data_IF_806940800727
#
_entry.id   IF_806940800727
#
_cell.length_a   1.000
_cell.length_b   1.000
_cell.length_c   1.000
_cell.angle_alpha   90.00
_cell.angle_beta   90.00
_cell.angle_gamma   90.00
#
_symmetry.space_group_name_H-M   'P 1'
#
loop_
_entity.id
_entity.type
_entity.pdbx_description
1 polymer ?
#
# COMPACT_ATOMS: atom_id res chain seq x y z
N UNK A 1 9.32 21.45 -19.80
CA UNK A 1 9.24 19.85 -18.75
C UNK A 1 8.67 20.37 -17.18
N UNK A 2 8.20 19.79 -16.72
CA UNK A 2 7.30 19.88 -15.37
C UNK A 2 8.13 19.90 -14.37
N UNK A 3 7.83 21.11 -13.32
CA UNK A 3 8.99 21.52 -12.61
C UNK A 3 8.81 19.97 -11.41
N UNK A 4 10.39 19.34 -11.37
CA UNK A 4 10.29 18.41 -10.06
C UNK A 4 11.44 18.56 -8.76
N UNK A 5 10.66 18.26 -7.57
CA UNK A 5 11.07 18.58 -6.27
C UNK A 5 11.66 17.09 -5.55
N UNK A 6 13.20 17.00 -4.78
CA UNK A 6 13.64 16.44 -4.30
C UNK A 6 13.35 16.37 -2.96
N UNK A 7 12.54 15.23 -2.48
CA UNK A 7 11.74 15.25 -1.69
C UNK A 7 12.70 13.38 -0.76
N UNK A 8 13.10 14.15 0.54
CA UNK A 8 14.25 13.07 0.98
C UNK A 8 13.54 12.57 2.23
N UNK A 9 13.50 11.55 2.99
CA UNK A 9 13.05 11.22 4.71
C UNK A 9 13.74 10.88 4.90
N UNK A 10 14.17 10.48 6.34
CA UNK A 10 14.96 9.02 6.72
C UNK A 10 13.90 8.23 7.22
N UNK A 11 14.47 6.73 6.78
CA UNK A 11 13.68 5.69 7.13
C UNK A 11 14.76 4.32 7.90
N UNK A 12 13.83 3.66 8.49
CA UNK A 12 14.32 2.45 8.97
C UNK A 12 15.03 1.70 7.86
N UNK A 13 16.81 1.35 7.82
CA UNK A 13 16.95 0.40 6.97
C UNK A 13 16.43 -0.86 6.41
N UNK A 14 16.47 -1.10 7.65
CA UNK A 14 15.68 -2.68 7.39
C UNK A 14 13.83 -2.60 7.13
N UNK A 15 13.00 -1.48 7.41
CA UNK A 15 12.26 -1.42 6.55
C UNK A 15 12.28 -1.34 5.35
N UNK A 16 13.41 -0.22 4.72
CA UNK A 16 12.96 0.26 3.35
C UNK A 16 13.51 -1.61 2.66
N UNK A 17 14.59 -2.09 3.19
CA UNK A 17 14.92 -3.15 2.58
C UNK A 17 13.98 -4.15 2.46
N UNK A 18 13.03 -4.42 3.13
CA UNK A 18 11.59 -5.45 2.92
C UNK A 18 10.78 -4.63 1.99
N UNK A 19 10.26 -3.18 1.83
CA UNK A 19 9.89 -2.97 1.14
C UNK A 19 9.96 -3.20 -0.53
N UNK A 20 11.33 -2.56 -0.30
CA UNK A 20 12.34 -2.83 -1.52
C UNK A 20 12.28 -4.44 -2.30
N UNK A 21 12.01 -5.43 -1.39
CA UNK A 21 11.50 -6.74 -2.22
C UNK A 21 10.01 -7.25 -2.82
N UNK A 22 9.29 -5.99 -2.07
CA UNK A 22 8.16 -6.18 -2.30
C UNK A 22 7.93 -5.30 -3.72
N UNK A 23 8.62 -3.98 -4.04
CA UNK A 23 8.19 -2.95 -4.72
C UNK A 23 9.49 -4.05 -6.48
N UNK A 24 10.22 -4.65 -6.32
CA UNK A 24 11.49 -5.22 -7.13
C UNK A 24 9.96 -6.35 -7.72
N UNK A 25 9.36 -7.02 -7.01
CA UNK A 25 8.33 -8.36 -7.15
C UNK A 25 7.25 -7.36 -8.18
N UNK A 26 7.28 -6.13 -7.86
CA UNK A 26 6.12 -5.66 -8.59
C UNK A 26 6.46 -4.55 -10.02
N UNK A 27 7.86 -4.68 -10.17
CA UNK A 27 8.75 -4.32 -11.27
C UNK A 27 8.77 -2.72 -10.89
N UNK A 28 8.90 -1.94 -9.73
CA UNK A 28 9.25 -0.70 -9.38
C UNK A 28 10.27 -0.43 -8.50
N UNK A 29 10.74 0.33 -8.59
CA UNK A 29 11.88 1.42 -7.63
C UNK A 29 11.22 1.85 -6.17
N UNK A 30 11.89 1.97 -5.31
CA UNK A 30 10.96 2.92 -4.29
C UNK A 30 10.65 3.85 -4.67
N UNK A 31 10.98 4.62 -5.63
CA UNK A 31 11.18 6.24 -6.03
C UNK A 31 9.47 6.03 -6.72
N UNK A 32 9.44 4.79 -7.65
CA UNK A 32 8.33 4.90 -8.24
C UNK A 32 7.16 4.66 -7.41
N UNK A 33 7.22 3.81 -6.25
CA UNK A 33 6.35 4.14 -5.27
C UNK A 33 5.82 4.83 -4.82
N UNK A 34 6.50 5.51 -4.31
CA UNK A 34 6.50 6.68 -3.45
C UNK A 34 6.13 7.97 -4.44
N UNK A 35 5.83 8.19 -5.46
CA UNK A 35 5.27 8.93 -6.33
C UNK A 35 4.07 8.46 -6.70
N UNK A 36 3.27 7.04 -7.00
CA UNK A 36 2.02 6.36 -6.89
C UNK A 36 1.77 7.00 -5.55
N UNK A 37 2.27 6.42 -4.79
CA UNK A 37 1.57 6.88 -3.03
C UNK A 37 1.25 8.72 -3.39
N UNK A 38 2.17 9.71 -3.08
CA UNK A 38 1.88 11.09 -3.50
C UNK A 38 0.77 11.36 -4.22
N UNK A 39 0.55 10.68 -5.90
CA UNK A 39 -0.74 10.86 -6.58
C UNK A 39 -1.76 10.24 -6.04
N UNK A 40 -1.82 9.06 -5.42
CA UNK A 40 -3.05 8.85 -4.31
C UNK A 40 -3.53 9.62 -3.23
N UNK A 41 -2.58 10.16 -2.75
CA UNK A 41 -2.93 11.27 -1.68
C UNK A 41 -3.68 12.36 -2.43
N UNK A 42 -2.64 12.78 -3.53
CA UNK A 42 -3.52 13.99 -4.54
C UNK A 42 -4.92 13.62 -4.72
N UNK A 43 -5.14 12.85 -5.46
CA UNK A 43 -5.73 12.28 -5.94
C UNK A 43 -7.39 11.73 -5.02
N UNK A 44 -6.90 11.23 -4.07
CA UNK A 44 -8.30 11.36 -2.65
C UNK A 44 -8.31 12.33 -2.04
N UNK A 45 -7.45 13.25 -1.67
CA UNK A 45 -7.53 14.68 -0.34
C UNK A 45 -7.33 14.05 0.39
N UNK A 46 -6.84 12.34 0.70
CA UNK A 46 -6.99 11.91 2.10
C UNK A 46 -5.49 10.64 1.76
N UNK A 47 -5.28 9.69 3.18
CA UNK A 47 -4.39 8.58 3.08
C UNK A 47 -4.97 7.88 2.00
N UNK A 48 -4.10 6.93 1.10
CA UNK A 48 -4.50 5.87 0.54
C UNK A 48 -5.08 4.50 0.98
N UNK A 49 -4.92 4.24 2.57
CA UNK A 49 -4.94 3.32 3.17
C UNK A 49 -5.87 3.85 4.69
N UNK A 50 -7.17 3.37 4.86
CA UNK A 50 -7.44 3.51 6.30
C UNK A 50 -6.30 3.91 7.64
N UNK A 51 -6.68 5.21 8.11
CA UNK A 51 -5.18 5.42 9.35
C UNK A 51 -6.58 5.35 10.37
N UNK A 52 -6.66 4.00 11.28
CA UNK A 52 -7.14 4.01 12.62
C UNK A 52 -6.28 3.78 13.66
N UNK A 53 -6.91 3.47 14.76
CA UNK A 53 -6.25 3.53 16.23
C UNK A 53 -6.62 2.08 16.67
N UNK A 54 -7.59 1.45 16.08
CA UNK A 54 -8.27 0.28 15.80
C UNK A 54 -8.45 -0.38 14.30
N UNK A 55 -7.17 -0.70 14.30
CA UNK A 55 -6.82 -1.61 12.90
C UNK A 55 -8.35 -3.11 12.76
N UNK A 56 -8.67 -3.03 11.85
CA UNK A 56 -9.63 -3.94 11.53
C UNK A 56 -8.36 -5.32 11.41
N UNK A 57 -8.60 -6.24 12.06
CA UNK A 57 -7.66 -7.79 12.16
C UNK A 57 -7.57 -8.12 10.56
N UNK A 58 -6.39 -8.45 10.19
CA UNK A 58 -6.29 -8.81 8.57
C UNK A 58 -6.77 -10.37 8.92
N UNK A 59 -7.81 -10.50 8.33
CA UNK A 59 -8.14 -11.77 8.35
C UNK A 59 -7.12 -13.24 7.79
N UNK A 60 -7.10 -14.12 8.05
CA UNK A 60 -6.81 -15.01 7.55
C UNK A 60 -7.12 -15.65 6.25
N UNK A 61 -6.57 -16.58 5.39
CA UNK A 61 -7.44 -17.22 3.85
C UNK A 61 -8.62 -18.10 4.53
N UNK A 62 -8.77 -18.43 5.47
CA UNK A 62 -9.91 -19.22 5.69
C UNK A 62 -11.11 -18.35 5.89
N UNK A 63 -10.61 -17.34 7.19
CA UNK A 63 -11.67 -16.04 7.07
C UNK A 63 -12.33 -15.30 5.41
N UNK A 64 -11.34 -15.30 4.56
CA UNK A 64 -11.45 -14.35 3.61
C UNK A 64 -12.40 -15.55 2.53
N UNK A 65 -12.38 -16.42 2.48
CA UNK A 65 -12.65 -17.42 1.76
C UNK A 65 -14.02 -17.72 2.01
N UNK A 66 -14.55 -17.55 3.71
CA UNK A 66 -16.15 -17.60 4.21
C UNK A 66 -16.63 -16.42 3.92
N UNK A 67 -16.23 -15.26 3.70
CA UNK A 67 -16.52 -13.83 3.10
C UNK A 67 -17.20 -13.91 1.61
N UNK A 68 -16.45 -14.33 0.98
CA UNK A 68 -16.36 -14.77 -0.67
C UNK A 68 -17.57 -15.57 -0.69
N UNK A 69 -17.70 -16.68 0.41
CA UNK A 69 -18.75 -17.93 -0.11
C UNK A 69 -20.08 -17.11 0.34
N UNK A 70 -20.28 -16.58 1.76
CA UNK A 70 -21.47 -15.51 2.38
C UNK A 70 -21.63 -14.45 1.28
N UNK A 71 -20.60 -13.94 0.36
CA UNK A 71 -21.47 -12.69 -0.47
C UNK A 71 -21.48 -12.94 -1.83
N UNK A 72 -21.04 -14.04 -2.22
CA UNK A 72 -21.53 -14.86 -3.84
C UNK A 72 -22.58 -15.80 -3.85
N UNK A 73 -22.74 -16.43 -2.71
CA UNK A 73 -23.29 -17.67 -2.70
C UNK A 73 -22.73 -18.82 -2.90
N UNK A 74 -23.49 -19.81 -2.78
CA UNK A 74 -23.56 -21.10 -2.98
C UNK A 74 -23.00 -21.82 -4.39
N UNK A 75 -21.84 -22.11 -5.33
CA UNK A 75 -22.41 -22.39 -6.45
C UNK A 75 -23.15 -23.88 -6.73
#
# INVERSE_FOLDING_TARGET
MPSTTLFRTRVPTARLRRAEKVFSRLGMKPGDAFNIFLAQVEIRNDMPFSVTTSPDRILSTAEQGKIWEDSLGEY
#
